data_IF_589630333532
#
_entry.id   IF_589630333532
#
_cell.length_a   1.000
_cell.length_b   1.000
_cell.length_c   1.000
_cell.angle_alpha   90.00
_cell.angle_beta   90.00
_cell.angle_gamma   90.00
#
_symmetry.space_group_name_H-M   'P 1'
#
loop_
_entity.id
_entity.type
_entity.pdbx_description
1 polymer ?
#
# COMPACT_ATOMS: atom_id res chain seq x y z
N UNK A 1 24.01 9.74 8.90
CA UNK A 1 24.33 10.79 7.25
C UNK A 1 23.48 12.02 7.64
N UNK A 2 22.37 12.17 8.02
CA UNK A 2 21.47 13.33 8.38
C UNK A 2 21.78 14.30 9.17
N UNK A 3 22.27 13.71 10.28
CA UNK A 3 22.42 14.40 11.93
C UNK A 3 22.68 15.81 11.82
N UNK A 4 23.41 16.11 11.24
CA UNK A 4 24.39 17.33 11.03
C UNK A 4 23.12 18.60 10.49
N UNK A 5 22.54 18.04 9.47
CA UNK A 5 21.54 18.33 8.48
C UNK A 5 20.21 18.86 9.12
N UNK A 6 19.80 18.29 10.17
CA UNK A 6 18.67 17.75 10.76
C UNK A 6 19.02 18.50 12.53
N UNK A 7 19.98 19.39 12.64
CA UNK A 7 20.02 19.55 14.13
C UNK A 7 18.78 20.47 14.26
N UNK A 8 18.47 20.57 15.22
CA UNK A 8 17.13 21.06 16.10
C UNK A 8 16.04 20.94 15.67
N UNK A 9 15.52 19.94 14.65
CA UNK A 9 14.30 19.55 14.09
C UNK A 9 13.85 17.82 15.18
N UNK A 10 12.56 18.01 14.90
CA UNK A 10 12.07 16.60 15.69
C UNK A 10 12.10 15.90 14.50
N UNK A 11 12.42 14.22 14.94
CA UNK A 11 11.63 13.47 13.62
C UNK A 11 10.68 13.51 13.28
N UNK A 12 10.33 13.01 12.31
CA UNK A 12 9.36 12.67 11.43
C UNK A 12 9.25 11.86 10.43
N UNK A 13 8.46 12.08 9.61
CA UNK A 13 8.08 11.16 8.01
C UNK A 13 9.29 10.93 7.31
N UNK A 14 10.25 11.86 7.35
CA UNK A 14 11.31 12.10 6.63
C UNK A 14 12.53 10.90 7.23
N UNK A 15 12.47 10.55 8.51
CA UNK A 15 13.29 9.41 8.78
C UNK A 15 13.20 7.93 8.50
N UNK A 16 11.77 8.14 8.33
CA UNK A 16 11.32 7.02 7.96
C UNK A 16 11.22 6.27 6.60
N UNK A 17 10.86 7.45 6.14
CA UNK A 17 10.82 7.44 4.32
C UNK A 17 12.61 7.30 3.94
N UNK A 18 13.36 7.58 4.80
CA UNK A 18 15.14 7.60 4.10
C UNK A 18 15.37 6.37 4.56
N UNK A 19 15.04 5.20 5.74
CA UNK A 19 15.15 4.19 5.71
C UNK A 19 14.49 3.12 5.03
N UNK A 20 13.35 3.79 4.78
CA UNK A 20 12.87 2.78 3.81
C UNK A 20 13.17 2.93 2.02
N UNK A 21 14.07 4.34 1.75
CA UNK A 21 15.02 4.47 0.43
C UNK A 21 16.31 3.49 0.61
N UNK A 22 16.83 3.51 1.72
CA UNK A 22 18.36 2.94 2.07
C UNK A 22 17.75 1.22 1.85
N UNK A 23 16.33 0.92 2.10
CA UNK A 23 16.27 -0.67 1.97
C UNK A 23 16.58 -0.80 0.53
N UNK A 24 15.60 -0.34 -0.33
CA UNK A 24 15.15 -0.48 -1.68
C UNK A 24 16.75 -0.18 -2.48
N UNK A 25 17.42 0.67 -2.29
CA UNK A 25 18.90 0.54 -2.62
C UNK A 25 19.59 -0.50 -2.48
N UNK A 26 19.65 -0.79 -1.37
CA UNK A 26 20.38 -2.51 -1.21
C UNK A 26 19.82 -3.23 -1.80
N UNK A 27 18.75 -3.52 -1.61
CA UNK A 27 18.09 -4.61 -2.67
C UNK A 27 18.39 -4.48 -4.49
N UNK A 28 18.37 -2.93 -4.56
CA UNK A 28 18.87 -2.73 -6.41
C UNK A 28 20.24 -2.96 -6.12
N UNK A 29 21.00 -2.68 -5.42
CA UNK A 29 22.37 -2.92 -5.76
C UNK A 29 22.36 -4.65 -5.56
N UNK A 30 22.16 -5.72 -4.70
CA UNK A 30 22.18 -6.68 -4.68
C UNK A 30 21.73 -7.19 -6.15
N UNK A 31 20.44 -6.77 -6.70
CA UNK A 31 19.80 -6.79 -8.04
C UNK A 31 21.00 -7.16 -9.30
N UNK A 32 21.21 -5.65 -9.37
CA UNK A 32 22.73 -5.20 -10.33
C UNK A 32 24.08 -6.20 -10.04
N UNK A 33 24.19 -6.81 -8.61
CA UNK A 33 25.73 -7.85 -8.85
C UNK A 33 25.16 -8.98 -8.95
N UNK A 34 23.61 -9.03 -8.88
CA UNK A 34 23.44 -10.89 -9.31
C UNK A 34 22.43 -11.16 -10.39
N UNK A 35 22.16 -10.23 -10.84
CA UNK A 35 21.41 -10.11 -11.85
C UNK A 35 19.71 -10.68 -11.21
N UNK A 36 19.38 -10.70 -9.96
CA UNK A 36 17.94 -11.04 -9.71
C UNK A 36 17.48 -9.65 -9.92
N UNK A 37 15.93 -10.47 -9.78
CA UNK A 37 14.51 -9.17 -9.85
C UNK A 37 14.02 -9.05 -8.57
N UNK A 38 14.21 -8.05 -7.93
CA UNK A 38 13.72 -7.07 -6.73
C UNK A 38 11.95 -7.22 -6.86
N UNK A 39 11.66 -7.94 -5.90
CA UNK A 39 9.90 -8.57 -5.90
C UNK A 39 9.35 -7.17 -4.93
N UNK A 40 8.58 -6.65 -5.24
CA UNK A 40 7.38 -5.51 -4.14
C UNK A 40 6.73 -5.92 -3.69
N UNK A 41 6.70 -5.42 -2.75
CA UNK A 41 5.18 -6.67 -1.71
C UNK A 41 4.26 -5.62 -1.29
N UNK A 42 4.41 -4.69 -2.02
CA UNK A 42 2.50 -3.38 -1.55
C UNK A 42 1.68 -4.20 -2.21
N UNK A 43 0.46 -3.98 -1.41
CA UNK A 43 -0.47 -4.59 -2.14
C UNK A 43 -1.89 -3.41 -2.05
N UNK A 44 -3.00 -3.74 -2.93
CA UNK A 44 -3.81 -3.33 -3.63
C UNK A 44 -4.40 -1.71 -2.46
N UNK A 45 -4.53 -2.17 -1.57
CA UNK A 45 -4.68 -0.96 -0.15
C UNK A 45 -3.48 -0.05 0.12
N UNK A 46 -2.61 -0.43 0.15
CA UNK A 46 -1.72 0.33 0.51
C UNK A 46 -1.46 1.19 -0.60
N UNK A 47 -1.50 0.65 -1.97
CA UNK A 47 -1.30 1.32 -3.29
C UNK A 47 -2.09 2.13 -3.18
N UNK A 48 -3.49 2.28 -2.84
CA UNK A 48 -4.73 3.04 -2.80
C UNK A 48 -4.52 4.35 -2.66
N UNK A 49 -4.42 4.34 -1.30
CA UNK A 49 -4.12 5.54 -0.24
C UNK A 49 -2.70 5.99 -0.47
N UNK A 50 -1.94 5.36 -0.82
CA UNK A 50 -0.67 5.91 -0.81
C UNK A 50 0.46 5.49 0.12
N UNK A 51 0.04 4.72 1.29
CA UNK A 51 0.78 4.50 2.44
C UNK A 51 1.77 3.38 1.87
N UNK A 52 2.43 4.20 1.30
CA UNK A 52 4.23 3.54 0.90
C UNK A 52 5.02 4.83 0.54
N UNK A 53 6.13 4.41 0.35
CA UNK A 53 7.21 5.12 0.36
C UNK A 53 8.02 5.32 -1.24
N UNK A 54 7.56 6.24 -2.07
CA UNK A 54 8.23 6.24 -3.32
C UNK A 54 9.73 6.01 -2.92
N UNK A 55 10.24 5.11 -4.22
CA UNK A 55 11.64 5.12 -4.28
C UNK A 55 12.10 4.14 -2.90
N UNK A 56 11.10 3.62 -2.35
CA UNK A 56 11.66 2.82 -1.14
C UNK A 56 10.96 1.41 -1.14
N UNK A 57 10.02 0.80 -0.57
CA UNK A 57 9.35 -0.09 -0.15
C UNK A 57 8.63 -0.26 -1.53
N UNK A 58 8.53 0.66 -2.54
CA UNK A 58 7.38 0.48 -3.65
C UNK A 58 8.70 0.19 -4.77
N UNK A 59 10.53 -0.04 -4.81
CA UNK A 59 11.37 -0.01 -5.95
C UNK A 59 11.52 -1.77 -5.96
N UNK A 60 11.21 -1.99 -7.11
CA UNK A 60 11.40 -3.13 -7.79
C UNK A 60 11.46 -3.37 -9.42
N UNK A 61 11.58 -4.58 -9.88
CA UNK A 61 11.22 -5.11 -11.19
C UNK A 61 9.84 -5.85 -11.16
N UNK A 62 9.04 -6.34 -10.11
CA UNK A 62 7.71 -6.95 -10.62
C UNK A 62 6.90 -6.53 -8.95
N UNK A 63 5.92 -6.37 -8.88
CA UNK A 63 4.95 -5.95 -7.81
C UNK A 63 3.95 -7.15 -7.82
N UNK A 64 4.09 -8.19 -6.85
CA UNK A 64 3.43 -9.66 -6.95
C UNK A 64 1.78 -9.46 -6.65
N UNK A 65 1.61 -8.68 -5.23
CA UNK A 65 0.60 -8.59 -4.45
C UNK A 65 -0.01 -7.22 -4.82
N UNK A 66 0.20 -6.53 -5.87
CA UNK A 66 -0.36 -5.32 -5.89
C UNK A 66 -1.69 -5.16 -6.42
N UNK A 67 -2.34 -5.52 -6.87
CA UNK A 67 -3.72 -5.71 -7.05
C UNK A 67 -4.53 -6.91 -5.86
N UNK A 68 -3.74 -7.25 -4.96
CA UNK A 68 -4.79 -7.89 -3.41
C UNK A 68 -5.51 -6.85 -2.45
N UNK A 69 -6.41 -6.80 -2.54
CA UNK A 69 -6.67 -5.83 -1.32
C UNK A 69 -6.10 -6.73 0.22
N UNK A 70 -5.89 -6.14 0.84
CA UNK A 70 -4.93 -6.48 2.55
C UNK A 70 -5.61 -7.56 2.88
N UNK A 71 -7.03 -7.71 3.06
CA UNK A 71 -8.49 -8.72 3.55
C UNK A 71 -7.75 -9.81 2.65
N UNK A 72 -7.83 -9.70 1.70
CA UNK A 72 -7.40 -10.72 0.49
C UNK A 72 -5.90 -11.04 0.66
N UNK A 73 -5.29 -10.53 1.15
CA UNK A 73 -3.48 -11.24 1.00
C UNK A 73 -3.84 -11.62 2.86
N UNK A 74 -4.42 -11.79 3.62
CA UNK A 74 -4.70 -12.38 5.20
C UNK A 74 -5.47 -13.59 4.77
N UNK A 75 -6.62 -13.60 3.55
CA UNK A 75 -7.09 -15.26 3.35
C UNK A 75 -6.18 -15.61 2.48
N UNK A 76 -5.84 -15.12 1.23
CA UNK A 76 -4.68 -16.02 0.94
C UNK A 76 -3.41 -16.91 1.83
N UNK A 77 -3.18 -16.14 2.60
CA UNK A 77 -2.14 -16.78 3.82
C UNK A 77 -2.70 -18.10 3.98
N UNK A 78 -3.80 -17.40 4.89
CA UNK A 78 -4.77 -18.47 5.55
C UNK A 78 -4.96 -19.97 4.32
N UNK A 79 -5.25 -19.64 3.14
CA UNK A 79 -5.32 -20.70 2.05
C UNK A 79 -4.41 -21.30 1.81
N UNK A 80 -2.90 -20.66 1.66
CA UNK A 80 -2.00 -21.90 1.53
C UNK A 80 -1.50 -22.29 2.44
N UNK A 81 -1.75 -22.22 3.73
CA UNK A 81 -1.46 -23.03 4.95
C UNK A 81 -2.26 -24.51 5.07
N UNK A 82 -3.85 -23.80 4.90
CA UNK A 82 -4.49 -24.77 4.75
C UNK A 82 -4.25 -26.04 3.50
N UNK A 83 -3.92 -25.71 2.60
CA UNK A 83 -3.46 -26.12 1.40
C UNK A 83 -2.42 -27.28 1.50
N UNK A 84 -1.49 -26.54 2.01
CA UNK A 84 -0.40 -27.46 2.23
C UNK A 84 -0.26 -28.26 3.13
N UNK A 85 -1.03 -28.13 4.32
CA UNK A 85 -0.86 -28.94 5.14
C UNK A 85 -0.08 -29.19 6.42
N UNK A 86 0.68 -27.71 6.36
CA UNK A 86 1.61 -26.99 7.08
C UNK A 86 1.53 -25.69 7.63
N UNK A 87 2.59 -25.21 8.61
CA UNK A 87 2.28 -23.79 8.49
C UNK A 87 3.57 -22.73 7.52
N UNK A 88 3.16 -22.82 6.52
CA UNK A 88 3.96 -22.20 5.84
C UNK A 88 4.78 -20.75 6.33
N UNK A 89 3.01 -20.13 6.32
CA UNK A 89 3.15 -18.63 6.33
C UNK A 89 2.97 -18.37 8.16
N UNK A 90 3.82 -17.93 8.97
CA UNK A 90 3.26 -17.93 10.09
C UNK A 90 2.20 -17.58 11.11
N UNK A 91 1.40 -18.04 12.15
CA UNK A 91 0.12 -17.36 12.68
C UNK A 91 0.27 -16.13 13.01
N UNK A 92 1.66 -16.02 13.66
CA UNK A 92 2.16 -14.75 14.48
C UNK A 92 2.01 -13.69 13.33
N UNK A 93 2.66 -14.11 12.09
CA UNK A 93 2.55 -13.12 11.04
C UNK A 93 1.06 -12.62 10.45
N UNK A 94 -0.01 -13.61 10.69
CA UNK A 94 -1.51 -13.37 10.31
C UNK A 94 -1.52 -12.34 11.31
N UNK A 95 -1.74 -12.61 12.76
CA UNK A 95 -2.27 -12.39 13.49
C UNK A 95 -1.64 -10.63 14.41
N UNK A 96 -0.85 -10.57 13.92
CA UNK A 96 -0.02 -9.38 14.73
C UNK A 96 -0.51 -8.17 13.58
N UNK A 97 -0.66 -7.08 14.62
CA UNK A 97 -1.06 -5.63 14.17
C UNK A 97 -0.06 -5.63 12.94
N UNK A 98 -0.82 -4.86 12.14
CA UNK A 98 0.31 -4.21 10.75
C UNK A 98 1.23 -3.35 11.24
N UNK A 99 2.15 -3.45 10.40
CA UNK A 99 3.57 -2.36 11.52
C UNK A 99 4.03 -2.22 10.22
N UNK A 100 4.80 -1.00 10.30
CA UNK A 100 6.06 -0.36 8.85
C UNK A 100 7.79 -0.77 9.80
N UNK A 101 7.27 -0.83 11.16
CA UNK A 101 8.88 -1.28 12.12
C UNK A 101 9.71 -0.14 11.47
N UNK A 102 9.70 1.23 11.19
CA UNK A 102 10.60 2.33 10.88
C UNK A 102 10.50 2.86 12.02
N UNK A 103 10.04 3.10 13.34
CA UNK A 103 10.49 3.93 14.52
C UNK A 103 10.32 2.71 15.82
N UNK A 104 10.78 2.93 17.11
CA UNK A 104 9.55 2.15 18.20
C UNK A 104 8.68 2.26 18.74
N UNK A 105 7.49 1.49 18.89
CA UNK A 105 6.08 1.62 18.99
C UNK A 105 5.33 1.53 17.97
N UNK A 106 5.92 1.96 16.90
CA UNK A 106 4.77 1.93 15.80
C UNK A 106 3.46 1.05 15.58
N UNK A 107 2.26 1.89 16.01
CA UNK A 107 1.36 1.31 15.30
C UNK A 107 0.49 1.78 14.27
N UNK A 108 0.27 0.87 12.97
CA UNK A 108 -0.21 1.49 11.46
C UNK A 108 -1.74 2.02 11.77
N UNK A 109 -2.27 1.81 12.77
CA UNK A 109 -3.43 2.23 13.37
C UNK A 109 -3.59 3.68 13.57
N UNK A 110 -2.83 4.30 13.68
CA UNK A 110 -2.71 5.40 13.53
C UNK A 110 -2.65 6.44 12.82
N UNK A 111 -2.40 5.93 11.43
CA UNK A 111 -2.53 6.40 10.21
C UNK A 111 -3.74 6.03 9.18
N UNK A 112 -4.15 5.10 9.45
CA UNK A 112 -5.33 4.27 8.44
C UNK A 112 -6.67 3.57 9.70
N UNK A 113 -8.28 3.61 9.03
CA UNK A 113 -8.60 2.85 9.67
C UNK A 113 -8.28 1.26 9.72
N UNK A 114 -8.83 0.46 9.89
CA UNK A 114 -9.05 -1.13 10.25
C UNK A 114 -9.00 -1.18 8.44
N UNK A 115 -8.22 -2.43 8.10
CA UNK A 115 -8.26 -3.08 6.63
C UNK A 115 -9.74 -3.29 6.29
N UNK A 116 -10.10 -3.88 7.34
CA UNK A 116 -11.62 -4.32 7.61
C UNK A 116 -13.10 -3.34 6.99
N UNK A 117 -12.36 -2.16 7.48
CA UNK A 117 -13.36 -1.00 6.95
C UNK A 117 -12.47 -0.23 5.81
N UNK A 118 -11.43 -0.12 5.40
CA UNK A 118 -11.07 0.24 4.52
C UNK A 118 -10.90 -0.27 3.23
N UNK A 119 -11.29 -1.67 3.09
CA UNK A 119 -10.92 -2.46 1.98
C UNK A 119 -12.68 -2.50 1.28
N UNK A 120 -13.52 -2.34 1.88
CA UNK A 120 -14.66 -2.50 1.58
C UNK A 120 -14.98 -0.87 0.42
N UNK A 121 -14.68 0.35 1.08
CA UNK A 121 -15.04 1.06 0.49
C UNK A 121 -13.57 1.63 -0.69
N UNK A 122 -12.74 0.65 -0.79
CA UNK A 122 -11.79 0.67 -1.91
C UNK A 122 -12.49 0.00 -3.07
N UNK A 123 -12.63 -1.40 -2.34
CA UNK A 123 -13.27 -1.95 -3.56
C UNK A 123 -14.73 -1.31 -4.27
N UNK A 124 -15.72 -0.73 -3.27
CA UNK A 124 -16.71 0.17 -4.07
C UNK A 124 -15.81 1.52 -4.82
N UNK A 125 -14.75 2.29 -4.76
CA UNK A 125 -14.33 3.54 -5.24
C UNK A 125 -13.83 3.16 -6.63
N UNK A 126 -13.14 2.07 -6.43
CA UNK A 126 -11.94 1.25 -7.23
C UNK A 126 -12.85 0.75 -8.20
N UNK A 127 -13.13 -0.62 -7.67
CA UNK A 127 -13.20 -1.27 -8.44
C UNK A 127 -14.53 -1.36 -9.22
N UNK A 128 -15.47 -0.89 -8.43
CA UNK A 128 -17.15 -0.73 -9.15
C UNK A 128 -17.42 0.85 -9.42
N UNK A 129 -16.21 1.54 -9.32
CA UNK A 129 -16.45 3.08 -10.10
C UNK A 129 -17.74 3.64 -8.89
N UNK A 130 -17.77 3.65 -8.29
CA UNK A 130 -19.05 4.26 -7.26
C UNK A 130 -18.49 5.93 -7.00
N UNK A 131 -19.50 6.47 -6.99
CA UNK A 131 -18.90 8.04 -6.32
C UNK A 131 -18.70 8.15 -5.02
N UNK A 132 -18.47 8.55 -4.16
CA UNK A 132 -18.78 9.15 -2.89
C UNK A 132 -19.81 9.02 -2.11
N UNK A 133 -20.66 9.53 -3.14
CA UNK A 133 -22.21 9.78 -2.52
C UNK A 133 -22.85 8.41 -2.27
N UNK A 134 -22.69 7.38 -3.42
CA UNK A 134 -23.24 6.32 -3.38
C UNK A 134 -22.77 5.16 -2.35
N UNK A 135 -21.46 5.45 -1.75
CA UNK A 135 -21.04 4.50 -1.11
C UNK A 135 -21.41 5.37 0.42
N UNK A 136 -21.69 6.48 0.39
CA UNK A 136 -21.98 7.50 2.01
C UNK A 136 -23.83 6.80 1.47
N UNK A 137 -24.31 6.41 0.76
CA UNK A 137 -25.78 6.23 1.00
C UNK A 137 -26.26 4.92 1.01
N UNK A 138 -24.69 3.40 1.17
CA UNK A 138 -24.79 2.55 1.06
C UNK A 138 -24.58 2.32 2.91
N UNK A 139 -24.71 3.78 3.67
CA UNK A 139 -24.19 3.29 5.08
C UNK A 139 -23.18 3.76 5.75
N UNK A 140 -21.75 3.92 4.60
CA UNK A 140 -20.52 4.22 5.09
C UNK A 140 -20.58 5.58 5.93
N UNK A 141 -19.42 5.78 6.56
CA UNK A 141 -19.27 7.03 6.98
C UNK A 141 -18.68 8.15 5.92
N UNK A 142 -19.81 9.39 5.94
CA UNK A 142 -19.54 10.24 5.14
C UNK A 142 -17.75 10.88 5.41
N UNK A 143 -17.37 11.34 6.48
CA UNK A 143 -15.73 11.52 6.62
C UNK A 143 -14.67 10.74 6.25
N UNK A 144 -15.18 9.52 6.54
CA UNK A 144 -14.13 8.32 6.33
C UNK A 144 -13.78 8.09 4.77
N UNK A 145 -15.23 7.90 4.41
CA UNK A 145 -15.33 7.47 2.29
C UNK A 145 -15.02 9.12 1.92
N UNK A 146 -14.82 10.18 1.86
CA UNK A 146 -14.82 11.14 1.73
C UNK A 146 -12.90 11.65 1.69
N UNK A 147 -12.57 11.45 3.07
CA UNK A 147 -11.29 11.07 3.22
C UNK A 147 -10.89 9.91 2.22
N UNK A 148 -11.25 8.43 2.47
CA UNK A 148 -10.31 7.64 1.58
C UNK A 148 -10.22 8.04 0.18
N UNK A 149 -11.17 8.72 -0.44
CA UNK A 149 -11.56 8.74 -2.16
C UNK A 149 -10.55 9.80 -2.03
N UNK A 150 -10.26 11.22 -1.55
CA UNK A 150 -9.26 12.01 -1.68
C UNK A 150 -7.43 11.24 -1.32
N UNK A 151 -7.62 10.28 -0.46
CA UNK A 151 -6.43 9.90 -0.01
C UNK A 151 -5.77 9.15 -1.73
N UNK A 152 -6.91 8.36 -2.27
CA UNK A 152 -7.01 7.55 -3.43
C UNK A 152 -6.83 8.81 -4.64
N UNK A 153 -7.14 9.65 -4.92
CA UNK A 153 -7.09 10.99 -6.29
C UNK A 153 -5.81 11.53 -5.74
N UNK A 154 -5.60 11.97 -4.51
CA UNK A 154 -3.92 12.23 -4.74
C UNK A 154 -2.51 11.73 -4.85
N UNK A 155 -3.09 10.32 -4.73
CA UNK A 155 -1.66 9.21 -4.61
C UNK A 155 -1.70 8.99 -5.98
N UNK A 156 -2.34 9.69 -7.03
CA UNK A 156 -1.92 8.87 -8.82
C UNK A 156 -1.09 9.03 -8.74
N UNK A 157 -0.38 10.20 -8.44
CA UNK A 157 1.84 9.97 -8.91
C UNK A 157 2.32 9.85 -8.61
N UNK A 158 2.22 9.02 -7.24
CA UNK A 158 3.00 7.66 -6.81
C UNK A 158 2.51 6.52 -7.45
N UNK A 159 1.52 5.84 -7.66
CA UNK A 159 0.87 4.77 -8.68
C UNK A 159 1.58 4.77 -9.73
N UNK A 160 1.57 5.81 -10.58
CA UNK A 160 2.31 5.85 -11.81
C UNK A 160 3.41 5.65 -11.89
N UNK A 161 4.47 5.29 -10.87
CA UNK A 161 5.94 4.61 -10.49
C UNK A 161 6.16 3.65 -10.40
N UNK A 162 5.14 3.41 -9.87
CA UNK A 162 4.98 2.17 -9.05
C UNK A 162 5.79 1.11 -10.18
N UNK A 163 5.99 -0.33 -9.68
CA UNK A 163 6.18 -1.83 -10.60
C UNK A 163 5.13 -2.42 -11.13
N UNK A 164 5.73 -2.86 -12.40
CA UNK A 164 4.76 -3.73 -13.20
C UNK A 164 4.10 -4.46 -12.10
N UNK A 165 3.14 -5.08 -12.35
CA UNK A 165 2.73 -6.05 -11.36
C UNK A 165 1.15 -6.94 -11.94
N UNK A 166 0.94 -7.93 -11.26
CA UNK A 166 -0.55 -9.27 -12.30
C UNK A 166 -1.65 -8.38 -11.61
N UNK A 167 -2.88 -8.56 -12.58
CA UNK A 167 -3.86 -8.03 -12.75
C UNK A 167 -5.26 -9.50 -12.14
N UNK A 168 -5.60 -9.29 -10.78
CA UNK A 168 -6.66 -10.59 -10.23
C UNK A 168 -7.92 -9.91 -10.26
N UNK A 169 -7.87 -8.63 -10.15
CA UNK A 169 -9.27 -8.03 -9.76
C UNK A 169 -10.44 -7.58 -10.61
N UNK A 170 -11.38 -7.15 -10.94
CA UNK A 170 -11.98 -6.81 -12.07
C UNK A 170 -11.20 -4.99 -12.29
N UNK A 171 -10.92 -4.14 -11.42
CA UNK A 171 -10.39 -3.04 -12.01
C UNK A 171 -8.81 -2.97 -11.37
N UNK A 172 -7.61 -3.20 -12.16
CA UNK A 172 -6.41 -2.70 -11.20
C UNK A 172 -5.80 -1.18 -11.27
N UNK A 173 -5.42 -0.69 -10.65
CA UNK A 173 -4.29 0.58 -11.10
C UNK A 173 -3.45 -0.32 -12.27
N UNK A 174 -3.49 1.31 -13.10
CA UNK A 174 -2.68 0.93 -14.54
C UNK A 174 -3.73 1.21 -15.42
N UNK A 175 -3.83 -0.01 -16.69
CA UNK A 175 -3.90 0.33 -17.77
C UNK A 175 -5.94 -0.38 -17.40
N UNK A 176 -6.34 -0.24 -16.81
CA UNK A 176 -7.94 -0.19 -16.39
C UNK A 176 -8.32 1.36 -15.78
N UNK A 177 -7.30 1.50 -14.77
CA UNK A 177 -8.09 2.56 -14.23
C UNK A 177 -7.28 3.85 -14.62
N UNK A 178 -7.62 4.72 -15.26
CA UNK A 178 -6.34 5.75 -16.32
C UNK A 178 -7.36 7.66 -15.57
N UNK A 179 -6.47 7.93 -14.27
CA UNK A 179 -7.32 9.24 -14.09
C UNK A 179 -5.60 9.84 -14.08
N UNK A 180 -5.91 11.64 -13.81
CA UNK A 180 -5.20 12.25 -14.63
C UNK A 180 -4.22 12.24 -13.07
N UNK A 181 -2.74 13.30 -12.90
CA UNK A 181 -2.62 13.23 -11.54
C UNK A 181 -2.91 14.58 -11.31
N UNK A 182 -2.63 16.02 -12.36
CA UNK A 182 -3.56 17.16 -11.92
C UNK A 182 -5.18 16.47 -12.09
N UNK A 183 -5.93 16.52 -10.89
CA UNK A 183 -7.35 16.07 -10.48
C UNK A 183 -7.70 17.66 -10.24
N UNK A 184 -8.67 18.15 -10.21
CA UNK A 184 -9.40 18.94 -9.75
C UNK A 184 -10.98 18.78 -9.19
N UNK A 185 -11.24 17.28 -9.85
CA UNK A 185 -12.38 16.82 -9.28
C UNK A 185 -12.60 16.26 -7.80
N UNK A 186 -13.95 17.19 -7.33
CA UNK A 186 -14.30 17.21 -5.81
C UNK A 186 -15.26 15.90 -5.44
N UNK A 187 -15.87 15.14 -6.18
CA UNK A 187 -17.13 14.19 -6.36
C UNK A 187 -18.41 15.12 -6.52
#
# INVERSE_FOLDING_TARGET
MTQQSFAGKQPDLTEENLQSRVRGTTLMALSNKFGWMVLTTGNKSELAVGYFTLYGDSVGGFAVIKDLLKTTVYDLCRHINKRSGREIISEVVITKPPSAELRPDQRDDQSLPAYEVLDPILELYVEQDRTAAEIIAMGFDDALVRRIARLVDMNEYKRRQGAPGVRVSAKAFGKDRRLPITNGYRG
#
